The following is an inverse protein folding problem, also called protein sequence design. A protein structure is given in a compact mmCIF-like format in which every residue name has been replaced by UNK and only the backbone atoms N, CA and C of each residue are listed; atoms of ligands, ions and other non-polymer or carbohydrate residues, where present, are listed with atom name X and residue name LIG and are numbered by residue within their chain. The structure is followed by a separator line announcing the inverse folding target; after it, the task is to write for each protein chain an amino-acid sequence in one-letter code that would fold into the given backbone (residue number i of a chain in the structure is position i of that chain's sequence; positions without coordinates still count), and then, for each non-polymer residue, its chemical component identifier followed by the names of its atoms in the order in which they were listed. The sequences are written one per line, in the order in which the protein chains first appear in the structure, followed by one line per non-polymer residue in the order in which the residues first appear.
data_IF_141298327974
#
_entry.id   IF_141298327974
#
_cell.length_a   1.000
_cell.length_b   1.000
_cell.length_c   1.000
_cell.angle_alpha   90.00
_cell.angle_beta   90.00
_cell.angle_gamma   90.00
#
_symmetry.space_group_name_H-M   'P 1'
#
loop_
_entity.id
_entity.type
_entity.pdbx_description
1 polymer ?
#
# COMPACT_ATOMS: atom_id res chain seq x y z
N UNK A 1 -62.39 -48.94 26.89
CA UNK A 1 -63.74 -48.96 25.86
C UNK A 1 -64.72 -47.76 26.18
N UNK A 2 -64.79 -46.58 25.29
CA UNK A 2 -65.84 -45.97 24.71
C UNK A 2 -67.22 -45.59 25.00
N UNK A 3 -67.52 -44.61 25.32
CA UNK A 3 -68.50 -43.54 24.82
C UNK A 3 -69.58 -42.81 25.84
N UNK A 4 -69.81 -42.09 25.57
CA UNK A 4 -70.63 -40.89 26.24
C UNK A 4 -70.90 -40.80 27.82
N UNK A 5 -70.59 -39.52 28.12
CA UNK A 5 -72.20 -38.96 28.52
C UNK A 5 -72.26 -37.43 28.25
N UNK A 6 -73.25 -36.98 27.35
CA UNK A 6 -73.74 -35.63 27.50
C UNK A 6 -74.47 -35.61 28.33
N UNK A 7 -74.46 -33.68 28.30
CA UNK A 7 -75.80 -33.08 29.30
C UNK A 7 -75.84 -32.58 30.75
N UNK A 8 -76.28 -31.34 30.62
CA UNK A 8 -77.15 -30.51 31.67
C UNK A 8 -75.99 -29.66 32.73
N UNK A 9 -76.28 -28.56 33.10
CA UNK A 9 -76.36 -27.88 34.11
C UNK A 9 -75.30 -26.68 34.32
N UNK A 10 -75.68 -25.58 34.36
CA UNK A 10 -75.89 -24.47 35.34
C UNK A 10 -74.50 -23.54 35.07
N UNK A 11 -74.41 -22.52 34.75
CA UNK A 11 -74.43 -20.84 35.68
C UNK A 11 -73.28 -19.88 35.82
N UNK A 12 -73.01 -18.57 35.12
CA UNK A 12 -71.98 -17.78 35.73
C UNK A 12 -70.83 -17.67 35.79
N UNK A 13 -69.86 -16.57 35.59
CA UNK A 13 -70.26 -15.51 35.11
C UNK A 13 -68.61 -15.13 35.21
N UNK A 14 -68.45 -14.17 34.03
CA UNK A 14 -67.62 -13.09 34.35
C UNK A 14 -65.79 -13.51 34.74
N UNK A 15 -65.22 -13.31 33.30
CA UNK A 15 -63.33 -12.88 33.71
C UNK A 15 -62.85 -13.33 32.86
N UNK A 16 -62.40 -12.34 31.82
CA UNK A 16 -61.07 -12.07 30.94
C UNK A 16 -60.93 -13.28 29.42
N UNK A 17 -60.90 -12.46 28.54
CA UNK A 17 -60.61 -12.42 26.72
C UNK A 17 -59.82 -12.04 26.96
N UNK A 18 -58.28 -12.02 27.28
CA UNK A 18 -57.19 -12.59 26.50
C UNK A 18 -57.62 -12.50 24.91
N UNK A 19 -57.50 -11.10 24.38
CA UNK A 19 -57.43 -11.46 22.82
C UNK A 19 -56.46 -11.03 22.43
N UNK A 20 -55.51 -12.64 22.12
CA UNK A 20 -54.60 -12.26 21.46
C UNK A 20 -53.61 -11.32 20.65
N UNK A 21 -51.97 -11.31 20.91
CA UNK A 21 -51.60 -10.74 19.90
C UNK A 21 -51.06 -11.57 19.16
N UNK A 22 -51.29 -11.18 17.76
CA UNK A 22 -50.29 -11.46 16.68
C UNK A 22 -49.76 -10.59 15.97
N UNK A 23 -48.64 -10.53 16.70
CA UNK A 23 -47.28 -9.25 15.40
C UNK A 23 -47.12 -10.43 14.46
N UNK A 24 -47.49 -9.94 12.74
CA UNK A 24 -46.69 -10.35 11.61
C UNK A 24 -47.07 -9.65 10.73
N UNK A 25 -46.13 -8.31 10.28
CA UNK A 25 -45.63 -8.12 9.14
C UNK A 25 -45.14 -7.00 9.12
N UNK A 26 -43.64 -7.23 8.68
CA UNK A 26 -42.56 -6.58 7.47
C UNK A 26 -42.32 -4.87 7.63
N UNK A 27 -41.62 -4.80 8.50
CA UNK A 27 -41.13 -3.24 8.16
C UNK A 27 -40.66 -3.07 6.61
N UNK A 28 -41.36 -2.80 5.33
CA UNK A 28 -41.00 -1.71 4.69
C UNK A 28 -40.42 -0.46 4.76
N UNK A 29 -39.16 -0.04 4.98
CA UNK A 29 -38.77 1.42 5.16
C UNK A 29 -39.69 1.98 4.45
N UNK A 30 -40.56 3.19 4.66
CA UNK A 30 -40.77 4.47 3.30
C UNK A 30 -39.35 5.18 3.32
N UNK A 31 -39.13 5.00 1.73
CA UNK A 31 -37.92 5.79 1.19
C UNK A 31 -38.72 7.24 1.20
N UNK A 32 -38.11 8.08 2.35
CA UNK A 32 -38.48 9.36 2.43
C UNK A 32 -37.57 9.88 1.38
N UNK A 33 -38.13 9.93 0.36
CA UNK A 33 -37.98 11.45 -1.10
C UNK A 33 -37.86 12.79 -0.05
N UNK A 34 -36.44 13.38 0.12
CA UNK A 34 -37.27 14.70 1.00
C UNK A 34 -37.42 15.67 -0.49
N UNK A 35 -38.28 15.00 -1.01
CA UNK A 35 -38.63 16.06 -2.33
C UNK A 35 -40.02 16.86 -1.26
N UNK A 36 -39.84 17.63 -0.30
CA UNK A 36 -40.92 18.58 0.12
C UNK A 36 -40.80 19.98 -0.33
N UNK A 37 -41.39 20.43 -1.58
CA UNK A 37 -41.57 21.47 -1.52
C UNK A 37 -42.92 22.03 -0.44
N UNK A 38 -42.50 22.67 0.74
CA UNK A 38 -43.34 22.60 1.64
C UNK A 38 -44.65 23.39 1.60
N UNK A 39 -45.67 22.77 1.59
CA UNK A 39 -47.35 23.55 0.73
C UNK A 39 -48.35 22.71 1.57
N UNK A 40 -47.71 21.89 2.91
CA UNK A 40 -48.83 21.28 2.92
C UNK A 40 -49.59 22.07 4.14
N UNK A 41 -50.44 22.05 3.62
CA UNK A 41 -52.14 22.62 4.60
C UNK A 41 -52.19 22.34 6.04
N UNK A 42 -52.08 23.37 6.93
CA UNK A 42 -52.20 23.69 8.45
C UNK A 42 -53.14 22.24 9.16
N UNK A 43 -52.80 21.20 9.19
CA UNK A 43 -53.43 20.48 9.90
C UNK A 43 -53.57 21.14 11.90
N UNK A 44 -54.02 21.40 12.76
CA UNK A 44 -54.26 22.04 13.59
C UNK A 44 -53.19 21.06 15.13
N UNK A 45 -52.30 21.35 15.55
CA UNK A 45 -51.60 20.64 16.19
C UNK A 45 -52.33 20.85 17.61
N UNK A 46 -52.78 20.12 18.61
CA UNK A 46 -53.29 20.18 19.86
C UNK A 46 -52.22 20.46 20.68
N UNK A 47 -52.55 21.73 21.14
CA UNK A 47 -51.78 22.76 22.58
C UNK A 47 -51.87 21.80 23.85
N UNK A 48 -50.98 20.92 23.88
CA UNK A 48 -50.37 21.12 25.45
C UNK A 48 -49.76 22.05 25.67
N UNK A 49 -50.27 22.62 26.71
CA UNK A 49 -49.01 23.38 27.32
C UNK A 49 -48.06 23.08 28.84
N UNK A 50 -46.92 22.70 28.53
CA UNK A 50 -46.48 22.16 29.51
C UNK A 50 -45.23 22.78 29.98
N UNK A 51 -45.38 23.44 31.56
CA UNK A 51 -44.49 24.18 31.68
C UNK A 51 -43.05 23.06 32.34
N UNK A 52 -42.54 23.33 31.51
CA UNK A 52 -40.87 22.75 31.36
C UNK A 52 -40.56 24.13 31.96
N UNK A 53 -38.89 23.84 32.66
CA UNK A 53 -38.18 24.74 32.91
C UNK A 53 -37.65 25.82 32.46
N UNK A 54 -37.61 27.16 32.88
CA UNK A 54 -36.94 28.16 31.33
C UNK A 54 -35.52 28.02 31.01
N UNK A 55 -35.36 27.36 29.45
CA UNK A 55 -33.93 26.79 29.37
C UNK A 55 -33.86 28.23 28.45
N UNK A 56 -32.74 28.48 28.63
CA UNK A 56 -31.70 29.77 28.35
C UNK A 56 -30.83 29.47 27.83
N UNK A 57 -31.02 29.10 25.72
CA UNK A 57 -30.03 28.82 24.98
C UNK A 57 -29.76 29.78 24.16
N UNK A 58 -28.06 30.09 24.23
CA UNK A 58 -27.25 30.83 23.75
C UNK A 58 -25.82 31.03 23.35
N UNK A 59 -25.19 31.52 22.54
CA UNK A 59 -24.15 30.76 21.80
C UNK A 59 -22.73 31.62 23.10
N UNK A 60 -21.98 30.93 23.51
CA UNK A 60 -20.61 31.09 24.64
C UNK A 60 -19.39 31.13 23.78
N UNK A 61 -18.46 32.47 23.33
CA UNK A 61 -17.31 32.45 22.82
C UNK A 61 -16.40 31.58 24.12
N UNK A 62 -15.68 30.29 23.72
CA UNK A 62 -14.56 29.82 24.74
C UNK A 62 -13.56 29.36 24.06
N UNK A 63 -12.11 30.32 24.51
CA UNK A 63 -11.01 30.41 24.07
C UNK A 63 -10.85 28.74 24.46
N UNK A 64 -10.30 28.11 23.23
CA UNK A 64 -9.55 26.63 23.39
C UNK A 64 -8.38 26.51 23.15
N UNK A 65 -7.33 26.24 23.77
CA UNK A 65 -6.19 25.94 23.10
C UNK A 65 -6.20 24.82 22.25
N UNK A 66 -6.32 24.59 21.05
CA UNK A 66 -6.08 23.82 20.25
C UNK A 66 -4.45 23.32 20.18
N UNK A 67 -3.64 22.25 19.99
CA UNK A 67 -2.61 22.27 19.82
C UNK A 67 -2.31 21.92 17.97
N UNK A 68 -1.56 22.79 17.63
CA UNK A 68 -1.29 23.22 16.60
C UNK A 68 0.40 22.00 16.03
N UNK A 69 -0.10 20.69 15.20
CA UNK A 69 1.47 20.58 14.86
C UNK A 69 2.02 21.28 14.15
N UNK A 70 3.14 21.42 14.29
CA UNK A 70 4.54 21.98 13.48
C UNK A 70 4.99 20.85 12.74
N UNK A 71 4.69 20.45 11.77
CA UNK A 71 6.15 19.50 10.91
C UNK A 71 6.69 20.34 10.24
N UNK A 72 7.95 20.04 10.93
CA UNK A 72 9.72 20.78 10.05
C UNK A 72 10.20 19.55 9.50
N UNK A 73 9.82 20.31 8.12
CA UNK A 73 10.70 19.25 7.11
C UNK A 73 12.31 19.75 7.29
N UNK A 74 13.10 18.66 7.61
CA UNK A 74 14.57 19.28 8.04
C UNK A 74 15.17 18.85 5.97
N UNK A 75 15.32 19.21 5.28
CA UNK A 75 16.58 18.91 4.01
C UNK A 75 18.01 18.52 4.57
N UNK A 76 18.46 17.34 4.13
CA UNK A 76 19.49 16.82 4.82
C UNK A 76 20.34 16.28 3.25
N UNK A 77 21.82 16.91 3.41
CA UNK A 77 22.05 16.65 1.99
C UNK A 77 22.79 15.44 1.93
N UNK A 78 22.08 13.99 1.08
CA UNK A 78 22.59 13.22 1.41
C UNK A 78 23.48 13.00 -0.04
N UNK A 79 24.80 12.98 0.22
CA UNK A 79 25.82 12.31 -1.09
C UNK A 79 25.79 11.33 -1.97
N UNK A 80 24.74 11.36 -2.92
CA UNK A 80 24.25 9.99 -4.01
C UNK A 80 25.51 9.96 -5.15
N UNK A 81 25.97 8.44 -5.45
CA UNK A 81 27.54 8.55 -6.71
C UNK A 81 26.35 9.12 -7.53
N UNK A 82 27.17 9.89 -8.40
CA UNK A 82 26.56 10.07 -10.17
C UNK A 82 27.94 9.78 -10.90
N UNK A 83 27.85 8.99 -12.02
CA UNK A 83 28.38 8.81 -13.03
C UNK A 83 28.23 9.64 -14.04
N UNK A 84 28.82 10.63 -14.74
CA UNK A 84 29.33 11.66 -15.82
C UNK A 84 29.91 10.40 -17.00
N UNK A 85 29.71 10.41 -18.20
CA UNK A 85 29.97 9.84 -19.71
C UNK A 85 29.86 10.92 -20.78
N UNK A 86 31.36 11.08 -21.33
CA UNK A 86 31.16 11.53 -22.43
C UNK A 86 31.61 10.95 -23.24
N UNK A 87 30.77 11.13 -24.66
CA UNK A 87 31.12 9.58 -25.37
C UNK A 87 31.44 10.63 -26.90
N UNK A 88 32.53 10.41 -27.44
CA UNK A 88 33.33 11.23 -28.66
C UNK A 88 31.91 11.75 -29.83
N UNK A 89 30.89 11.30 -30.13
CA UNK A 89 30.34 11.04 -31.17
C UNK A 89 29.12 11.84 -30.66
N UNK A 90 28.78 12.14 -29.02
CA UNK A 90 26.85 12.35 -28.51
C UNK A 90 27.17 13.38 -28.34
N UNK A 91 26.37 14.42 -28.77
CA UNK A 91 25.88 15.82 -28.12
C UNK A 91 25.78 16.13 -26.71
N UNK A 92 26.48 16.99 -25.58
CA UNK A 92 25.42 16.93 -24.46
C UNK A 92 24.53 17.14 -24.13
N UNK A 93 23.69 17.42 -24.89
CA UNK A 93 22.09 17.54 -25.24
C UNK A 93 21.67 16.28 -25.16
N UNK A 94 21.97 15.21 -26.16
CA UNK A 94 21.68 14.19 -25.49
C UNK A 94 22.10 13.12 -24.63
N UNK A 95 22.51 13.64 -23.43
CA UNK A 95 22.49 12.95 -22.19
C UNK A 95 21.33 13.33 -21.50
N UNK A 96 20.80 11.94 -20.64
CA UNK A 96 19.89 11.93 -19.64
C UNK A 96 20.67 11.34 -18.34
N UNK A 97 19.82 11.74 -17.60
CA UNK A 97 20.13 11.43 -16.16
C UNK A 97 19.31 10.27 -16.17
N UNK A 98 19.95 9.17 -15.38
CA UNK A 98 18.93 7.16 -15.75
C UNK A 98 19.81 6.71 -14.28
N UNK A 99 18.86 5.97 -13.32
CA UNK A 99 19.27 5.21 -12.34
C UNK A 99 19.34 4.45 -12.48
N UNK A 100 20.72 3.34 -12.45
CA UNK A 100 20.96 2.00 -12.69
C UNK A 100 20.68 1.32 -11.66
N UNK A 101 19.25 1.14 -11.53
CA UNK A 101 19.45 0.36 -10.27
C UNK A 101 19.13 -1.70 -10.64
N UNK A 102 19.49 -2.20 -9.67
CA UNK A 102 20.06 -3.87 -10.13
C UNK A 102 19.22 -4.26 -8.60
N UNK A 103 17.91 -4.89 -8.61
CA UNK A 103 17.43 -5.98 -7.24
C UNK A 103 17.43 -7.73 -8.07
N UNK A 104 17.62 -8.12 -6.66
CA UNK A 104 17.22 -9.40 -6.44
C UNK A 104 16.62 -10.00 -5.10
N UNK A 105 15.57 -11.22 -5.12
CA UNK A 105 15.04 -11.74 -3.82
C UNK A 105 15.54 -13.11 -3.51
N UNK A 106 16.03 -13.04 -2.17
CA UNK A 106 17.08 -13.90 -1.70
C UNK A 106 16.03 -14.43 -0.37
N UNK A 107 16.45 -15.63 -0.28
CA UNK A 107 15.68 -16.60 0.98
C UNK A 107 16.75 -17.32 1.66
N UNK A 108 16.45 -17.44 2.94
CA UNK A 108 17.46 -18.54 3.44
C UNK A 108 18.01 -17.53 5.03
N UNK A 109 19.17 -16.88 4.29
CA UNK A 109 19.49 -15.85 5.33
C UNK A 109 19.67 -14.75 4.17
N UNK A 110 19.84 -13.50 5.39
CA UNK A 110 20.21 -12.68 4.68
C UNK A 110 21.39 -11.92 3.67
N UNK A 111 21.33 -11.42 2.73
CA UNK A 111 22.05 -10.52 1.39
C UNK A 111 22.58 -9.55 1.83
N UNK A 112 23.60 -9.36 1.11
CA UNK A 112 23.63 -7.78 0.51
C UNK A 112 24.44 -7.40 -0.91
N UNK A 113 24.04 -6.79 -1.50
CA UNK A 113 23.73 -6.50 -3.09
C UNK A 113 24.68 -5.55 -3.23
N UNK A 114 25.54 -4.97 -3.81
CA UNK A 114 25.97 -3.97 -4.03
C UNK A 114 27.04 -3.91 -5.40
N UNK A 115 26.87 -2.91 -6.11
CA UNK A 115 27.51 -2.43 -7.67
C UNK A 115 29.08 -1.79 -7.25
N UNK A 116 29.73 -3.26 -7.64
CA UNK A 116 30.99 -3.09 -7.43
C UNK A 116 31.82 -2.24 -8.60
N UNK A 117 31.22 -2.49 -9.61
CA UNK A 117 31.94 -2.00 -11.00
C UNK A 117 31.04 -1.78 -12.02
N UNK A 118 30.96 -0.50 -12.78
CA UNK A 118 30.08 -0.54 -14.37
C UNK A 118 31.79 -0.06 -15.32
N UNK A 119 31.42 -0.87 -16.12
CA UNK A 119 32.13 -1.13 -17.29
C UNK A 119 31.44 -0.56 -18.27
N UNK A 120 32.38 0.17 -19.41
CA UNK A 120 31.76 1.00 -20.65
C UNK A 120 32.27 0.09 -22.01
N UNK A 121 31.60 -0.59 -22.94
CA UNK A 121 32.11 -0.98 -23.90
C UNK A 121 31.00 -0.83 -25.36
N UNK A 122 31.70 -0.14 -26.68
CA UNK A 122 31.03 0.48 -27.87
C UNK A 122 29.63 1.02 -26.62
N UNK A 123 28.56 0.74 -27.14
CA UNK A 123 27.23 1.48 -27.06
C UNK A 123 26.16 0.60 -25.69
N UNK A 124 27.32 -0.76 -24.98
CA UNK A 124 26.73 -1.24 -23.91
C UNK A 124 27.61 -0.90 -22.66
N UNK A 125 26.92 -0.69 -21.45
CA UNK A 125 27.35 -0.59 -20.09
C UNK A 125 26.95 -1.91 -19.42
N UNK A 126 27.94 -2.49 -18.55
CA UNK A 126 27.93 -3.41 -17.98
C UNK A 126 28.05 -3.21 -16.56
N UNK A 127 27.05 -3.87 -15.77
CA UNK A 127 26.54 -3.19 -14.14
C UNK A 127 27.06 -4.58 -13.68
N UNK A 128 28.10 -4.48 -12.62
CA UNK A 128 28.59 -5.41 -12.29
C UNK A 128 28.30 -5.55 -10.53
N UNK A 129 27.35 -6.32 -10.09
CA UNK A 129 27.14 -6.78 -8.93
C UNK A 129 27.78 -7.66 -8.46
N UNK A 130 28.05 -7.28 -6.72
CA UNK A 130 27.92 -8.81 -6.07
C UNK A 130 27.16 -9.02 -5.09
N UNK A 131 27.03 -10.43 -5.07
CA UNK A 131 25.10 -10.83 -4.17
C UNK A 131 26.52 -11.59 -2.54
N UNK A 132 26.54 -11.01 -1.90
CA UNK A 132 26.85 -12.04 -0.90
C UNK A 132 25.95 -12.20 0.46
N UNK A 133 25.81 -13.10 1.09
CA UNK A 133 25.14 -13.85 1.95
C UNK A 133 25.86 -13.30 3.00
N UNK A 134 24.95 -13.17 4.37
CA UNK A 134 25.20 -12.90 5.69
C UNK A 134 25.19 -13.48 6.57
N UNK A 135 25.57 -13.75 7.82
CA UNK A 135 25.12 -15.42 8.21
C UNK A 135 23.73 -14.70 9.36
N UNK A 136 22.98 -13.80 9.32
CA UNK A 136 21.77 -13.37 9.86
C UNK A 136 20.63 -14.40 9.13
N UNK A 137 20.30 -15.20 9.40
CA UNK A 137 19.05 -16.13 8.70
C UNK A 137 17.60 -15.05 8.93
N UNK A 138 17.08 -15.32 7.66
CA UNK A 138 15.54 -14.86 7.76
C UNK A 138 14.78 -15.91 7.44
N UNK A 139 15.00 -17.49 7.90
CA UNK A 139 14.07 -18.08 7.56
C UNK A 139 13.41 -18.37 6.52
N UNK A 140 11.90 -18.22 6.70
CA UNK A 140 10.92 -19.12 5.37
C UNK A 140 10.78 -17.36 4.75
N UNK A 141 11.51 -16.26 5.02
CA UNK A 141 10.72 -15.20 4.87
C UNK A 141 11.88 -14.81 3.43
N UNK A 142 11.23 -13.88 2.70
CA UNK A 142 11.56 -13.12 1.87
C UNK A 142 12.36 -12.02 1.96
N UNK A 143 13.92 -11.59 1.50
CA UNK A 143 14.45 -10.52 1.35
C UNK A 143 14.34 -9.81 -0.03
N UNK A 144 14.25 -8.94 -0.47
CA UNK A 144 14.76 -8.25 -1.66
C UNK A 144 16.06 -6.91 -1.21
N UNK A 145 17.00 -7.43 -1.91
CA UNK A 145 18.38 -6.53 -1.93
C UNK A 145 18.30 -5.71 -2.91
N UNK A 146 18.88 -4.65 -2.73
CA UNK A 146 19.00 -3.66 -4.33
C UNK A 146 19.93 -2.74 -3.88
N UNK A 147 20.75 -2.14 -5.18
CA UNK A 147 21.92 -1.38 -5.45
C UNK A 147 21.54 -0.33 -6.27
N UNK A 148 21.86 1.09 -6.37
CA UNK A 148 21.52 1.86 -7.83
C UNK A 148 22.55 3.00 -7.53
N UNK A 149 23.00 3.35 -8.59
CA UNK A 149 23.89 4.12 -9.24
C UNK A 149 23.11 5.13 -10.43
N UNK A 150 23.51 6.47 -9.58
CA UNK A 150 22.80 6.96 -11.16
C UNK A 150 24.32 7.55 -12.31
N UNK A 151 23.68 7.66 -13.48
CA UNK A 151 24.41 7.90 -14.76
C UNK A 151 24.34 9.30 -15.68
N UNK A 152 24.63 9.55 -15.47
CA UNK A 152 24.24 10.70 -17.04
C UNK A 152 25.02 10.60 -18.02
N UNK A 153 24.18 10.02 -19.44
CA UNK A 153 25.06 9.48 -20.30
C UNK A 153 23.97 9.43 -21.51
N UNK A 154 23.99 9.49 -22.95
CA UNK A 154 23.56 9.30 -23.93
C UNK A 154 23.06 7.40 -24.06
N UNK A 155 21.77 7.56 -24.68
CA UNK A 155 21.39 6.06 -24.59
C UNK A 155 21.93 5.13 -24.65
N UNK A 156 22.58 4.29 -23.69
CA UNK A 156 22.92 3.29 -23.60
C UNK A 156 22.23 1.82 -23.27
N UNK A 157 23.07 0.71 -23.73
CA UNK A 157 22.50 -0.72 -23.71
C UNK A 157 22.90 -1.08 -22.52
N UNK A 158 21.79 -1.45 -21.44
CA UNK A 158 21.89 -1.72 -20.14
C UNK A 158 22.08 -3.30 -19.98
N UNK A 159 23.34 -4.15 -19.15
CA UNK A 159 23.55 -5.81 -19.16
C UNK A 159 24.06 -5.74 -17.43
N UNK A 160 22.93 -6.42 -17.07
CA UNK A 160 23.56 -6.64 -15.53
C UNK A 160 23.80 -7.75 -15.17
N UNK A 161 25.11 -8.10 -14.59
CA UNK A 161 25.95 -8.83 -13.78
C UNK A 161 25.67 -9.14 -12.22
N UNK A 162 25.41 -10.53 -11.81
CA UNK A 162 25.59 -10.74 -10.61
C UNK A 162 26.51 -11.49 -10.31
N UNK A 163 27.49 -11.51 -9.77
CA UNK A 163 28.78 -12.36 -8.86
C UNK A 163 28.03 -12.57 -7.88
N UNK A 164 27.65 -14.23 -7.92
CA UNK A 164 27.42 -14.87 -6.73
C UNK A 164 26.41 -16.47 -6.90
N UNK A 165 25.97 -17.05 -6.15
CA UNK A 165 25.09 -18.01 -6.74
C UNK A 165 23.72 -17.51 -6.79
N UNK A 166 23.20 -17.86 -7.74
CA UNK A 166 21.63 -17.80 -7.94
C UNK A 166 20.70 -18.27 -7.01
N UNK A 167 19.44 -16.93 -6.15
CA UNK A 167 18.98 -17.33 -5.11
C UNK A 167 18.39 -19.01 -6.10
N UNK A 168 17.21 -19.69 -5.53
CA UNK A 168 16.73 -21.14 -6.15
C UNK A 168 15.00 -20.60 -6.38
N UNK A 169 14.65 -19.39 -6.34
CA UNK A 169 13.18 -18.77 -6.47
C UNK A 169 12.89 -17.41 -6.93
N UNK A 170 13.81 -17.13 -7.91
CA UNK A 170 14.63 -15.31 -8.47
C UNK A 170 13.36 -15.70 -9.39
N UNK A 171 12.35 -14.71 -9.31
CA UNK A 171 11.18 -13.85 -9.86
C UNK A 171 12.12 -13.23 -11.36
N UNK A 172 13.43 -12.59 -10.91
CA UNK A 172 13.57 -11.57 -11.79
C UNK A 172 14.76 -12.17 -12.68
N UNK A 173 14.34 -12.95 -14.06
CA UNK A 173 15.14 -13.54 -14.62
C UNK A 173 15.96 -12.87 -15.84
N UNK A 174 15.72 -11.09 -15.38
CA UNK A 174 16.58 -10.18 -16.54
C UNK A 174 18.05 -10.07 -15.96
N UNK A 175 18.48 -10.69 -15.25
CA UNK A 175 19.82 -10.73 -14.44
C UNK A 175 20.69 -11.71 -14.56
N UNK A 176 21.89 -11.59 -14.75
CA UNK A 176 22.95 -12.95 -15.86
C UNK A 176 23.62 -13.32 -14.46
N UNK A 177 23.76 -14.22 -14.00
CA UNK A 177 24.54 -14.74 -12.58
C UNK A 177 25.96 -15.35 -13.23
N UNK A 178 26.81 -15.23 -12.29
CA UNK A 178 28.00 -15.52 -13.09
C UNK A 178 28.94 -15.75 -11.56
N UNK A 179 29.76 -16.65 -11.52
CA UNK A 179 30.19 -17.70 -10.45
C UNK A 179 31.41 -16.53 -9.92
N UNK A 180 32.27 -15.58 -10.72
CA UNK A 180 33.39 -15.21 -10.24
C UNK A 180 33.74 -14.25 -11.70
N UNK A 181 34.27 -13.21 -11.03
CA UNK A 181 34.69 -11.69 -12.51
C UNK A 181 35.77 -12.08 -13.02
N UNK A 182 36.73 -13.25 -13.30
CA UNK A 182 37.76 -13.38 -14.29
C UNK A 182 36.50 -14.56 -15.41
N UNK A 183 35.43 -14.95 -14.90
CA UNK A 183 34.11 -16.00 -16.08
C UNK A 183 33.97 -14.32 -16.54
N UNK A 184 33.81 -12.56 -16.19
CA UNK A 184 33.13 -11.86 -17.04
C UNK A 184 34.03 -11.33 -18.02
N UNK A 185 35.31 -10.86 -17.10
CA UNK A 185 36.39 -10.76 -18.36
C UNK A 185 36.69 -11.47 -19.48
N UNK A 186 36.39 -12.86 -19.09
CA UNK A 186 37.12 -12.96 -20.13
C UNK A 186 36.15 -13.69 -21.62
N UNK A 187 34.69 -13.19 -20.91
CA UNK A 187 33.49 -13.03 -22.46
C UNK A 187 33.60 -12.04 -22.82
N UNK A 188 34.20 -10.65 -22.14
CA UNK A 188 34.68 -9.67 -22.71
C UNK A 188 36.07 -9.17 -23.24
N UNK A 189 36.90 -10.08 -23.70
CA UNK A 189 38.00 -10.05 -23.96
C UNK A 189 39.00 -8.94 -23.84
N UNK A 190 38.74 -8.23 -22.81
CA UNK A 190 39.32 -6.96 -22.43
C UNK A 190 38.77 -5.78 -23.20
N UNK A 191 37.80 -5.85 -24.18
CA UNK A 191 37.47 -4.56 -24.83
C UNK A 191 36.43 -3.51 -23.90
N UNK A 192 37.08 -3.16 -22.98
CA UNK A 192 36.12 -2.47 -22.02
C UNK A 192 36.74 -1.36 -21.46
N UNK A 193 36.28 -0.40 -20.92
CA UNK A 193 36.32 0.88 -20.00
C UNK A 193 35.73 1.07 -18.25
N UNK A 194 36.79 0.63 -17.29
CA UNK A 194 36.10 0.52 -16.30
C UNK A 194 35.72 2.32 -15.66
N UNK A 195 34.44 2.55 -15.89
CA UNK A 195 34.19 4.06 -15.61
C UNK A 195 33.38 4.04 -14.11
N UNK A 196 33.13 2.88 -13.67
CA UNK A 196 33.17 3.20 -11.87
C UNK A 196 33.28 1.91 -11.48
N UNK A 197 34.26 1.84 -10.00
CA UNK A 197 34.42 1.21 -8.80
C UNK A 197 34.31 1.43 -7.61
N UNK A 198 33.76 0.26 -6.75
CA UNK A 198 33.50 0.92 -5.62
C UNK A 198 34.13 -0.20 -4.46
#
# INVERSE_FOLDING_TARGET
MKIKTMAITVMCATFMLNCNVDKKKDMELPEVDVDMDVSAEEGQLPTYDVDWADVNVGTTTKTVNVPKVVVVMEEEEVEVPYIDVDMPDSDDNDKEERTLMIEAEVTGNEHTLDIKQIWASENNLYVISELVETDQSIADKKMRVSDQVTLNAPELNVKHYIIGERPDRVFNTQHTYVADMNTLKSKMNGDYKVIYNK
#
